data_IF_936160036521
#
_entry.id   IF_936160036521
#
_cell.length_a   1.000
_cell.length_b   1.000
_cell.length_c   1.000
_cell.angle_alpha   90.00
_cell.angle_beta   90.00
_cell.angle_gamma   90.00
#
_symmetry.space_group_name_H-M   'P 1'
#
loop_
_entity.id
_entity.type
_entity.pdbx_description
1 polymer ?
#
# COMPACT_ATOMS: atom_id res chain seq x y z
N UNK A 1 0.99 22.58 -7.51
CA UNK A 1 1.19 21.49 -6.33
C UNK A 1 0.07 20.40 -7.20
N UNK A 2 0.34 19.36 -8.33
CA UNK A 2 -0.37 18.27 -8.64
C UNK A 2 -1.18 17.44 -7.68
N UNK A 3 -2.11 16.99 -7.49
CA UNK A 3 -2.27 15.57 -6.52
C UNK A 3 -3.15 14.80 -7.77
N UNK A 4 -2.79 13.19 -7.26
CA UNK A 4 -3.64 12.17 -8.25
C UNK A 4 -4.41 11.41 -6.65
N UNK A 5 -5.47 11.79 -6.93
CA UNK A 5 -6.60 11.01 -6.86
C UNK A 5 -6.47 9.37 -6.97
N UNK A 6 -7.07 8.09 -6.07
CA UNK A 6 -7.42 7.08 -6.60
C UNK A 6 -8.34 6.74 -5.77
N UNK A 7 -9.40 5.96 -6.80
CA UNK A 7 -10.28 5.06 -6.44
C UNK A 7 -9.76 3.62 -5.76
N UNK A 8 -9.62 3.28 -4.57
CA UNK A 8 -9.37 1.71 -3.87
C UNK A 8 -10.96 1.15 -3.62
N UNK A 9 -11.45 0.84 -4.33
CA UNK A 9 -12.38 -0.66 -4.42
C UNK A 9 -12.56 -1.97 -4.80
N UNK A 10 -13.42 -2.63 -3.94
CA UNK A 10 -12.99 -4.02 -4.60
C UNK A 10 -14.05 -4.51 -3.47
N UNK A 11 -14.76 -5.98 -3.24
CA UNK A 11 -15.92 -6.19 -2.61
C UNK A 11 -14.93 -6.93 -1.50
N UNK A 12 -13.83 -7.14 -1.09
CA UNK A 12 -12.82 -7.53 -0.36
C UNK A 12 -11.37 -6.26 -0.29
N UNK A 13 -11.35 -5.96 0.96
CA UNK A 13 -9.51 -5.45 0.75
C UNK A 13 -9.03 -5.89 2.18
N UNK A 14 -7.94 -5.95 2.70
CA UNK A 14 -7.18 -5.54 3.17
C UNK A 14 -5.70 -5.19 3.45
N UNK A 15 -5.75 -4.25 5.01
CA UNK A 15 -4.85 -3.52 4.50
C UNK A 15 -4.11 -3.06 6.49
N UNK A 16 -2.87 -4.02 6.16
CA UNK A 16 -2.58 -4.29 7.06
C UNK A 16 -1.27 -3.75 8.02
N UNK A 17 -1.16 -3.49 9.62
CA UNK A 17 -0.52 -2.44 10.03
C UNK A 17 0.54 -2.96 10.91
N UNK A 18 0.19 -4.00 11.41
CA UNK A 18 0.63 -4.38 12.86
C UNK A 18 0.29 -5.81 13.01
N UNK A 19 0.08 -6.11 12.05
CA UNK A 19 -0.38 -8.00 12.71
C UNK A 19 1.53 -8.62 12.52
N UNK A 20 1.35 -9.84 13.82
CA UNK A 20 2.25 -10.33 14.25
C UNK A 20 1.73 -11.82 14.30
N UNK A 21 2.72 -12.60 13.05
CA UNK A 21 2.24 -14.07 13.61
C UNK A 21 1.16 -14.44 12.38
N UNK A 22 0.36 -15.29 13.11
CA UNK A 22 -0.91 -15.96 12.44
C UNK A 22 -1.54 -15.53 12.29
N UNK A 23 -2.42 -14.36 13.06
CA UNK A 23 -3.50 -13.69 12.77
C UNK A 23 -2.94 -12.15 12.15
N UNK A 24 -3.54 -12.55 10.94
CA UNK A 24 -3.72 -10.84 9.77
C UNK A 24 -5.59 -9.97 10.06
N UNK A 25 -4.44 -9.26 10.86
CA UNK A 25 -5.52 -8.13 10.85
C UNK A 25 -5.55 -7.34 9.68
N UNK A 26 -6.55 -5.87 9.39
CA UNK A 26 -6.52 -5.07 8.90
C UNK A 26 -7.24 -3.97 9.41
N UNK A 27 -6.77 -3.15 8.90
CA UNK A 27 -7.87 -1.11 9.17
C UNK A 27 -8.59 -1.36 8.09
N UNK A 28 -9.62 -0.64 9.13
CA UNK A 28 -10.66 0.33 8.26
C UNK A 28 -10.27 0.96 6.87
N UNK A 29 -9.15 1.70 6.50
CA UNK A 29 -8.74 2.42 5.51
C UNK A 29 -7.47 1.83 5.05
N UNK A 30 -6.78 2.43 3.96
CA UNK A 30 -5.72 1.97 2.98
C UNK A 30 -4.79 2.52 3.73
N UNK A 31 -3.54 1.56 4.02
CA UNK A 31 -2.31 1.98 5.11
C UNK A 31 -1.13 2.69 3.85
N UNK A 32 -0.55 3.31 4.26
CA UNK A 32 0.40 4.15 3.44
C UNK A 32 1.45 3.42 2.83
N UNK A 33 1.68 2.33 4.02
CA UNK A 33 2.63 1.22 3.12
C UNK A 33 1.87 0.39 1.84
N UNK A 34 0.96 0.14 2.27
CA UNK A 34 -0.02 -0.87 1.37
C UNK A 34 -0.31 0.28 -0.32
N UNK A 35 -0.35 1.86 0.15
CA UNK A 35 -0.60 2.40 -1.31
C UNK A 35 0.68 2.60 -2.04
N UNK A 36 1.22 2.82 -1.24
CA UNK A 36 3.12 3.01 -1.79
C UNK A 36 3.83 1.71 -2.44
N UNK A 37 3.26 0.44 -1.53
CA UNK A 37 3.48 -0.71 -2.31
C UNK A 37 2.77 -1.40 -3.33
N UNK A 38 1.30 -0.94 -3.64
CA UNK A 38 0.31 -0.96 -4.94
C UNK A 38 1.37 0.35 -5.97
N UNK A 39 2.10 1.13 -6.04
CA UNK A 39 2.48 2.19 -6.44
C UNK A 39 3.96 1.33 -7.48
N UNK A 40 4.55 1.01 -6.32
CA UNK A 40 5.88 -0.05 -6.62
C UNK A 40 5.39 -1.14 -7.56
N UNK A 41 4.47 -1.70 -7.35
CA UNK A 41 3.75 -2.69 -8.79
C UNK A 41 3.69 -2.36 -10.01
N UNK A 42 2.98 -1.36 -9.77
CA UNK A 42 2.33 -0.58 -10.88
C UNK A 42 3.52 0.13 -11.74
N UNK A 43 4.83 0.49 -10.81
CA UNK A 43 5.69 0.99 -11.52
C UNK A 43 6.78 -0.51 -12.18
N UNK A 44 6.55 -1.37 -11.88
CA UNK A 44 7.48 -2.29 -12.42
C UNK A 44 8.90 -2.69 -11.33
N UNK A 45 8.75 -1.98 -9.83
CA UNK A 45 9.73 -2.01 -9.18
C UNK A 45 10.52 -3.25 -8.08
N UNK A 46 11.64 -3.52 -8.10
CA UNK A 46 11.56 -4.46 -7.38
C UNK A 46 11.94 -3.91 -5.65
N UNK A 47 11.62 -5.07 -4.78
CA UNK A 47 11.79 -5.17 -3.57
C UNK A 47 12.16 -4.55 -2.75
N UNK A 48 13.76 -4.28 -3.23
CA UNK A 48 14.79 -3.71 -3.06
C UNK A 48 15.01 -2.08 -3.60
N UNK A 49 14.52 -2.07 -4.08
CA UNK A 49 14.58 -0.28 -4.81
C UNK A 49 14.15 0.68 -3.92
N UNK A 50 15.18 1.70 -3.68
CA UNK A 50 14.72 2.78 -3.27
C UNK A 50 13.45 3.30 -3.05
N UNK A 51 12.89 4.25 -2.07
CA UNK A 51 11.67 5.01 -2.53
C UNK A 51 11.34 6.36 -2.08
N UNK A 52 12.56 6.69 -2.37
CA UNK A 52 12.91 8.49 -1.92
C UNK A 52 11.93 9.18 -2.66
N UNK A 53 11.52 9.16 -3.89
CA UNK A 53 11.01 9.40 -4.82
C UNK A 53 9.47 9.40 -4.47
N UNK A 54 8.91 8.00 -3.53
CA UNK A 54 7.87 8.01 -2.98
C UNK A 54 7.91 8.13 -1.77
N UNK A 55 8.30 8.90 -0.89
CA UNK A 55 7.78 8.64 0.28
C UNK A 55 7.33 10.35 1.85
#
# INVERSE_FOLDING_TARGET
>A
MSVLLLQLSGPFQSWGVQSRFGMRDTGLEPSKSGVIGLLCAALGRPRWAILEDLA
#
